data_IF_987110898222
#
_entry.id   IF_987110898222
#
_cell.length_a   1.000
_cell.length_b   1.000
_cell.length_c   1.000
_cell.angle_alpha   90.00
_cell.angle_beta   90.00
_cell.angle_gamma   90.00
#
_symmetry.space_group_name_H-M   'P 1'
#
loop_
_entity.id
_entity.type
_entity.pdbx_description
1 polymer ?
#
# COMPACT_ATOMS: atom_id res chain seq x y z
N UNK A 1 -43.36 -26.42 -51.43
CA UNK A 1 -41.43 -25.60 -51.21
C UNK A 1 -41.02 -24.74 -50.10
N UNK A 2 -40.33 -26.00 -49.35
CA UNK A 2 -39.82 -26.28 -47.65
C UNK A 2 -39.10 -24.94 -47.92
N UNK A 3 -38.99 -24.83 -46.58
CA UNK A 3 -37.74 -23.90 -45.63
C UNK A 3 -37.97 -23.53 -44.37
N UNK A 4 -37.70 -24.23 -43.14
CA UNK A 4 -37.16 -23.73 -41.90
C UNK A 4 -38.03 -24.42 -41.20
N UNK A 5 -36.37 -25.24 -40.64
CA UNK A 5 -36.24 -25.80 -39.45
C UNK A 5 -34.87 -27.04 -39.56
N UNK A 6 -33.65 -26.01 -38.86
CA UNK A 6 -32.76 -26.72 -38.83
C UNK A 6 -31.81 -25.73 -37.16
N UNK A 7 -31.92 -26.78 -36.01
CA UNK A 7 -31.50 -26.16 -35.01
C UNK A 7 -32.44 -26.45 -33.61
N UNK A 8 -32.74 -27.27 -33.31
CA UNK A 8 -32.88 -28.21 -32.10
C UNK A 8 -31.70 -29.34 -31.73
N UNK A 9 -30.75 -29.44 -31.32
CA UNK A 9 -29.85 -30.49 -31.00
C UNK A 9 -28.51 -29.68 -29.62
N UNK A 10 -28.82 -29.83 -28.96
CA UNK A 10 -27.74 -30.14 -27.57
C UNK A 10 -28.42 -29.83 -25.56
N UNK A 11 -29.00 -30.79 -26.01
CA UNK A 11 -29.71 -30.92 -24.28
C UNK A 11 -29.70 -32.61 -24.11
N UNK A 12 -29.12 -33.50 -23.27
CA UNK A 12 -29.20 -34.56 -22.91
C UNK A 12 -27.67 -34.99 -23.39
N UNK A 13 -26.91 -35.56 -22.25
CA UNK A 13 -25.62 -35.80 -22.50
C UNK A 13 -24.93 -35.91 -21.17
N UNK A 14 -25.29 -36.24 -19.77
CA UNK A 14 -24.67 -36.30 -18.77
C UNK A 14 -25.39 -36.68 -17.48
N UNK A 15 -26.05 -37.50 -17.25
CA UNK A 15 -26.40 -38.18 -16.14
C UNK A 15 -26.62 -40.05 -16.59
N UNK A 16 -25.15 -40.43 -16.04
CA UNK A 16 -24.84 -41.54 -15.22
C UNK A 16 -23.48 -41.96 -14.96
N UNK A 17 -22.78 -41.66 -14.06
CA UNK A 17 -21.39 -41.97 -13.46
C UNK A 17 -21.70 -41.70 -11.98
N UNK A 18 -22.45 -41.77 -10.93
CA UNK A 18 -22.60 -41.60 -9.96
C UNK A 18 -22.87 -42.69 -9.32
N UNK A 19 -22.52 -43.81 -9.19
CA UNK A 19 -22.86 -44.84 -8.40
C UNK A 19 -21.44 -45.75 -8.43
N UNK A 20 -20.01 -45.16 -7.66
CA UNK A 20 -19.12 -45.82 -7.37
C UNK A 20 -17.96 -45.01 -6.34
N UNK A 21 -18.72 -44.37 -5.34
CA UNK A 21 -17.88 -43.83 -4.20
C UNK A 21 -17.53 -44.81 -3.32
N UNK A 22 -15.98 -45.16 -3.32
CA UNK A 22 -15.30 -45.93 -2.41
C UNK A 22 -15.75 -45.75 -0.83
N UNK A 23 -16.48 -46.78 -0.39
CA UNK A 23 -16.81 -46.87 1.12
C UNK A 23 -16.06 -46.31 1.91
N UNK A 24 -14.27 -46.61 1.73
CA UNK A 24 -13.52 -46.60 3.04
C UNK A 24 -13.99 -44.57 3.66
N UNK A 25 -14.07 -43.98 2.82
CA UNK A 25 -13.89 -42.42 2.74
C UNK A 25 -15.20 -41.96 4.10
N UNK A 26 -16.69 -42.38 4.17
CA UNK A 26 -17.29 -42.30 4.83
C UNK A 26 -16.90 -43.06 6.28
N UNK A 27 -16.83 -43.95 6.11
CA UNK A 27 -16.02 -44.67 7.89
C UNK A 27 -15.18 -43.93 8.05
N UNK A 28 -14.25 -43.09 7.63
CA UNK A 28 -13.06 -42.43 8.09
C UNK A 28 -13.53 -40.98 8.50
N UNK A 29 -14.49 -40.19 8.21
CA UNK A 29 -15.56 -39.26 8.63
C UNK A 29 -16.45 -39.47 9.91
N UNK A 30 -17.11 -40.71 10.17
CA UNK A 30 -17.87 -40.72 11.30
C UNK A 30 -17.13 -41.02 12.51
N UNK A 31 -15.65 -42.03 12.01
CA UNK A 31 -14.73 -42.46 13.35
C UNK A 31 -14.22 -40.89 13.88
N UNK A 32 -13.76 -40.22 13.23
CA UNK A 32 -13.28 -38.59 13.39
C UNK A 32 -14.44 -37.63 14.20
N UNK A 33 -15.36 -37.68 13.63
CA UNK A 33 -16.70 -37.14 14.55
C UNK A 33 -16.70 -37.62 15.65
N UNK A 34 -17.01 -39.22 16.15
CA UNK A 34 -17.04 -39.73 17.17
C UNK A 34 -15.83 -39.33 18.47
N UNK A 35 -14.86 -39.24 17.93
CA UNK A 35 -13.45 -38.47 18.48
C UNK A 35 -13.73 -36.88 19.07
N UNK A 36 -13.81 -36.52 18.37
CA UNK A 36 -14.50 -35.12 18.42
C UNK A 36 -15.50 -34.49 19.31
N UNK A 37 -16.53 -35.40 19.27
CA UNK A 37 -17.45 -35.61 20.10
C UNK A 37 -17.08 -35.62 21.75
N UNK A 38 -16.12 -37.05 21.82
CA UNK A 38 -15.71 -37.46 23.14
C UNK A 38 -14.40 -36.66 23.59
N UNK A 39 -13.66 -35.75 22.99
CA UNK A 39 -13.37 -34.49 23.20
C UNK A 39 -13.82 -33.32 24.07
N UNK A 40 -14.70 -33.02 23.38
CA UNK A 40 -15.83 -32.59 23.41
C UNK A 40 -16.44 -32.37 24.90
N UNK A 41 -16.74 -33.23 25.19
CA UNK A 41 -17.62 -34.23 27.09
C UNK A 41 -16.29 -33.93 27.86
N UNK A 42 -15.10 -33.75 27.65
CA UNK A 42 -14.24 -33.59 28.65
C UNK A 42 -14.31 -31.97 29.23
N UNK A 43 -14.48 -32.26 30.54
CA UNK A 43 -15.33 -31.09 32.11
C UNK A 43 -13.79 -29.92 32.46
N UNK A 44 -12.54 -30.62 32.08
CA UNK A 44 -11.34 -30.01 32.33
C UNK A 44 -10.61 -29.44 31.03
N UNK A 45 -10.74 -28.10 31.46
CA UNK A 45 -9.77 -27.51 30.05
C UNK A 45 -8.68 -28.00 29.42
N UNK A 46 -8.04 -28.33 30.38
CA UNK A 46 -6.25 -28.73 30.16
C UNK A 46 -6.36 -29.89 29.56
N UNK A 47 -7.43 -30.87 29.74
CA UNK A 47 -7.38 -32.32 30.05
C UNK A 47 -7.99 -32.29 28.35
N UNK A 48 -8.95 -31.11 28.18
CA UNK A 48 -9.77 -30.94 26.89
C UNK A 48 -8.93 -30.77 25.61
N UNK A 49 -7.96 -29.52 25.96
CA UNK A 49 -7.33 -29.38 25.22
C UNK A 49 -5.81 -30.33 24.57
N UNK A 50 -5.69 -30.98 25.72
CA UNK A 50 -4.53 -32.24 25.27
C UNK A 50 -5.14 -33.54 24.60
N UNK A 51 -6.36 -33.18 24.72
CA UNK A 51 -7.29 -34.09 23.62
C UNK A 51 -7.25 -34.44 22.22
N UNK A 52 -7.74 -32.56 21.89
CA UNK A 52 -7.93 -32.05 20.61
C UNK A 52 -6.20 -32.20 19.89
N UNK A 53 -5.52 -32.37 20.90
CA UNK A 53 -3.95 -31.75 20.28
C UNK A 53 -3.30 -33.11 19.94
N UNK A 54 -3.82 -34.47 20.58
CA UNK A 54 -3.70 -35.42 20.48
C UNK A 54 -4.14 -35.96 19.05
N UNK A 55 -5.81 -35.62 18.66
CA UNK A 55 -6.24 -35.79 17.21
C UNK A 55 -5.35 -34.97 16.25
N UNK A 56 -4.99 -33.96 15.93
CA UNK A 56 -4.24 -33.23 15.30
C UNK A 56 -3.10 -33.63 15.26
N UNK A 57 -2.84 -34.32 16.07
CA UNK A 57 -0.93 -35.02 15.79
C UNK A 57 -0.23 -34.00 16.08
N UNK A 58 -0.43 -33.11 17.02
CA UNK A 58 0.60 -32.09 17.20
C UNK A 58 1.60 -33.12 18.55
N UNK A 59 3.00 -32.65 18.23
CA UNK A 59 3.54 -33.50 19.71
C UNK A 59 3.56 -32.75 20.98
N UNK A 60 3.22 -33.33 22.01
CA UNK A 60 2.60 -32.55 23.42
C UNK A 60 3.77 -31.51 23.84
N UNK A 61 3.41 -30.41 23.74
CA UNK A 61 4.13 -29.67 24.54
C UNK A 61 4.78 -30.13 26.30
N UNK A 62 5.99 -29.95 26.34
CA UNK A 62 6.57 -30.47 27.73
C UNK A 62 6.09 -29.46 28.98
N UNK A 63 5.87 -30.02 29.60
CA UNK A 63 5.53 -29.13 30.84
C UNK A 63 6.22 -28.19 31.60
N UNK A 64 5.83 -27.05 32.04
CA UNK A 64 6.65 -25.53 31.83
C UNK A 64 6.81 -25.37 33.42
N UNK A 65 7.38 -26.67 34.03
CA UNK A 65 8.04 -26.54 35.44
C UNK A 65 9.39 -26.27 36.00
N UNK A 66 10.19 -26.52 34.73
CA UNK A 66 11.87 -26.08 35.04
C UNK A 66 11.96 -24.85 34.25
N UNK A 67 11.61 -23.78 35.02
CA UNK A 67 12.34 -22.81 34.33
C UNK A 67 14.04 -22.75 35.49
N UNK A 68 14.71 -23.33 34.87
CA UNK A 68 16.01 -23.21 35.54
C UNK A 68 17.02 -22.33 34.65
N UNK A 69 17.29 -21.05 35.28
CA UNK A 69 18.11 -19.80 35.04
C UNK A 69 19.22 -20.31 33.57
N UNK A 70 18.82 -19.79 32.66
CA UNK A 70 19.80 -19.64 31.35
C UNK A 70 20.57 -18.67 31.86
N UNK A 71 21.51 -18.97 33.14
CA UNK A 71 22.97 -17.58 32.98
C UNK A 71 23.67 -17.42 31.88
N UNK A 72 23.38 -16.14 31.48
CA UNK A 72 24.14 -16.14 29.91
C UNK A 72 25.49 -15.76 30.51
N UNK A 73 26.58 -16.23 30.45
CA UNK A 73 27.97 -16.12 30.62
C UNK A 73 28.54 -14.84 29.72
N UNK A 74 29.03 -13.51 30.08
CA UNK A 74 29.61 -12.15 29.08
C UNK A 74 30.80 -13.08 27.96
N UNK A 75 30.31 -12.64 26.66
CA UNK A 75 31.41 -12.98 25.14
C UNK A 75 32.64 -11.94 25.64
N UNK A 76 33.81 -12.31 25.83
CA UNK A 76 34.98 -11.01 25.62
C UNK A 76 34.82 -10.48 24.14
N UNK A 77 35.01 -9.22 24.35
CA UNK A 77 34.84 -8.19 22.85
C UNK A 77 36.53 -7.89 22.73
N UNK A 78 36.31 -7.92 21.34
CA UNK A 78 38.34 -7.89 20.65
C UNK A 78 37.70 -6.88 19.29
N UNK A 79 38.94 -6.05 19.22
CA UNK A 79 38.27 -5.16 19.15
C UNK A 79 38.81 -4.58 17.61
N UNK A 80 38.59 -3.13 17.37
CA UNK A 80 38.23 -2.18 16.20
C UNK A 80 39.70 -2.41 15.31
N UNK A 81 39.51 -2.32 13.90
CA UNK A 81 40.32 -1.89 13.18
C UNK A 81 39.88 -0.98 11.94
N UNK A 82 40.45 0.28 11.76
CA UNK A 82 40.68 1.12 10.64
C UNK A 82 40.07 1.32 9.35
N UNK A 83 39.28 2.36 8.98
CA UNK A 83 39.80 3.64 7.70
C UNK A 83 40.33 3.21 6.48
N UNK A 84 39.86 3.20 5.34
CA UNK A 84 40.22 3.73 4.22
C UNK A 84 38.89 4.33 3.55
N UNK A 85 39.23 5.65 3.47
CA UNK A 85 38.51 6.64 2.86
C UNK A 85 38.68 6.62 1.17
N UNK A 86 37.75 6.32 0.57
CA UNK A 86 37.63 6.38 -0.75
C UNK A 86 36.48 7.61 -1.35
N UNK A 87 36.48 8.06 -2.22
CA UNK A 87 36.30 9.63 -2.95
C UNK A 87 34.61 9.36 -2.99
N UNK A 88 33.83 10.44 -2.78
CA UNK A 88 32.81 10.69 -3.11
C UNK A 88 32.55 11.58 -4.14
N UNK A 89 32.42 11.30 -5.44
CA UNK A 89 31.76 12.11 -6.93
C UNK A 89 31.08 10.99 -7.06
N UNK A 90 29.73 10.59 -7.15
CA UNK A 90 28.77 9.62 -7.71
C UNK A 90 27.96 9.25 -6.95
N UNK A 91 27.16 10.12 -5.75
CA UNK A 91 26.45 9.91 -4.78
C UNK A 91 24.96 10.15 -4.73
N UNK A 92 24.33 10.38 -5.74
CA UNK A 92 22.36 10.84 -5.77
C UNK A 92 21.82 9.83 -6.16
N UNK A 93 21.91 9.70 -7.15
CA UNK A 93 21.35 9.09 -8.53
C UNK A 93 21.66 6.96 -8.27
N UNK A 94 23.13 6.79 -7.74
CA UNK A 94 23.36 5.82 -7.86
C UNK A 94 22.88 4.93 -6.56
N UNK A 95 22.58 5.85 -5.72
CA UNK A 95 21.48 5.37 -4.49
C UNK A 95 20.41 4.94 -4.35
N UNK A 96 19.73 5.54 -5.35
CA UNK A 96 18.19 4.98 -5.57
C UNK A 96 18.70 3.23 -6.77
N UNK A 97 19.37 3.50 -7.15
CA UNK A 97 19.70 2.04 -7.50
C UNK A 97 20.27 0.73 -6.60
N UNK A 98 21.40 1.68 -5.61
CA UNK A 98 21.76 0.70 -4.98
C UNK A 98 21.37 -0.46 -4.04
N UNK A 99 19.77 0.80 -3.48
CA UNK A 99 18.73 0.63 -2.85
C UNK A 99 18.24 -0.86 -3.15
N UNK A 100 18.15 -1.40 -4.72
CA UNK A 100 17.53 -2.08 -5.24
C UNK A 100 18.64 -3.37 -5.43
N UNK A 101 19.84 -3.08 -4.95
CA UNK A 101 21.08 -4.26 -4.61
C UNK A 101 21.23 -5.17 -3.39
N UNK A 102 21.22 -4.22 -2.47
CA UNK A 102 20.88 -4.36 -1.22
C UNK A 102 20.33 -5.12 -0.02
N UNK A 103 18.87 -5.47 -0.46
CA UNK A 103 18.23 -6.61 -0.15
C UNK A 103 17.39 -7.92 -0.98
N UNK A 104 18.21 -8.71 -0.99
CA UNK A 104 17.61 -9.97 -0.72
C UNK A 104 16.81 -10.15 0.36
N UNK A 105 15.62 -9.50 0.58
CA UNK A 105 14.55 -9.02 1.68
C UNK A 105 13.83 -10.74 1.47
N UNK A 106 13.37 -11.17 2.61
CA UNK A 106 12.77 -12.64 2.75
C UNK A 106 11.65 -12.70 1.66
N UNK A 107 10.97 -11.47 1.10
CA UNK A 107 9.73 -11.89 0.47
C UNK A 107 9.81 -10.86 -1.05
N UNK A 108 11.37 -10.40 -1.01
CA UNK A 108 11.32 -9.33 -2.40
C UNK A 108 10.78 -7.99 -2.40
N UNK A 109 10.01 -7.62 -1.19
CA UNK A 109 9.36 -6.26 -0.83
C UNK A 109 10.23 -5.13 -1.00
N UNK A 110 9.89 -4.20 -1.88
CA UNK A 110 10.43 -2.74 -2.26
C UNK A 110 9.68 -1.65 -1.93
N UNK A 111 10.01 -0.57 -1.30
CA UNK A 111 9.50 0.90 -1.14
C UNK A 111 8.83 1.06 -2.50
N UNK A 112 7.79 1.74 -2.33
CA UNK A 112 7.15 1.99 -3.77
C UNK A 112 6.93 3.31 -3.68
N UNK A 113 5.87 4.08 -3.32
CA UNK A 113 5.95 5.71 -2.83
C UNK A 113 6.45 6.37 -1.41
N UNK A 114 6.67 7.27 -1.55
CA UNK A 114 7.07 7.62 -0.10
C UNK A 114 6.57 7.17 1.44
N UNK A 115 7.41 6.91 2.09
CA UNK A 115 6.60 6.11 3.51
C UNK A 115 7.19 7.14 4.37
N UNK A 116 6.38 7.94 5.14
CA UNK A 116 5.98 8.74 5.85
C UNK A 116 5.53 9.04 6.78
N UNK A 117 5.33 9.45 8.24
CA UNK A 117 4.75 10.05 9.42
C UNK A 117 4.56 11.07 9.78
N UNK A 118 3.82 12.03 10.02
CA UNK A 118 3.78 13.63 10.36
C UNK A 118 2.57 13.28 11.32
N UNK A 119 3.38 13.11 12.69
CA UNK A 119 2.81 13.09 14.15
C UNK A 119 2.06 14.21 14.28
N UNK A 120 1.91 15.37 13.79
CA UNK A 120 1.43 16.54 14.28
C UNK A 120 1.53 17.06 12.76
N UNK A 121 0.13 17.26 12.03
CA UNK A 121 -0.65 18.26 10.83
C UNK A 121 -1.51 18.97 11.37
N UNK A 122 -1.61 20.19 10.71
CA UNK A 122 -2.24 21.25 11.30
C UNK A 122 -3.38 21.67 9.95
N UNK A 123 -4.77 21.35 9.69
CA UNK A 123 -5.52 21.47 8.47
C UNK A 123 -6.40 22.88 8.70
N UNK A 124 -6.46 23.90 8.47
CA UNK A 124 -7.36 26.13 8.87
C UNK A 124 -8.52 25.22 8.14
N UNK A 125 -9.03 24.58 7.07
CA UNK A 125 -10.29 24.34 6.11
C UNK A 125 -10.32 22.78 6.56
N UNK A 126 -11.14 22.24 7.65
CA UNK A 126 -11.29 21.14 7.75
C UNK A 126 -13.13 20.62 7.08
N UNK A 127 -13.17 19.24 6.59
CA UNK A 127 -13.92 19.22 5.95
C UNK A 127 -15.03 18.76 7.33
N UNK A 128 -16.04 19.50 7.26
CA UNK A 128 -17.22 19.01 8.18
C UNK A 128 -17.92 18.30 7.08
N UNK A 129 -18.78 18.63 5.79
CA UNK A 129 -19.86 18.48 5.01
C UNK A 129 -20.22 16.87 5.37
N UNK A 130 -19.13 15.89 4.67
CA UNK A 130 -19.40 14.54 4.53
C UNK A 130 -20.35 14.31 6.26
N UNK A 131 -20.28 15.09 6.96
CA UNK A 131 -20.50 14.30 8.61
C UNK A 131 -21.69 15.07 8.51
N UNK A 132 -21.51 16.13 8.61
CA UNK A 132 -23.01 17.02 8.43
C UNK A 132 -23.99 16.45 7.85
N UNK A 133 -24.24 16.18 6.52
CA UNK A 133 -24.68 15.66 5.60
C UNK A 133 -25.40 14.54 6.02
N UNK A 134 -24.44 13.22 6.79
CA UNK A 134 -24.98 12.03 7.32
C UNK A 134 -25.69 11.81 8.49
N UNK A 135 -25.38 13.08 9.16
CA UNK A 135 -26.16 13.23 10.15
C UNK A 135 -25.60 12.93 11.54
N UNK A 136 -23.89 12.35 11.32
CA UNK A 136 -23.19 11.67 12.13
C UNK A 136 -22.94 13.03 13.23
N UNK A 137 -22.54 12.44 14.10
CA UNK A 137 -22.00 13.44 15.65
C UNK A 137 -21.07 13.77 15.54
N UNK A 138 -19.76 13.45 14.84
CA UNK A 138 -18.45 12.98 14.76
C UNK A 138 -17.59 14.79 14.01
N UNK A 139 -17.12 15.21 15.21
CA UNK A 139 -16.48 16.43 14.21
C UNK A 139 -15.15 16.15 14.48
N UNK A 140 -14.24 16.26 13.17
CA UNK A 140 -13.42 16.71 13.33
C UNK A 140 -12.38 17.50 13.59
N UNK A 141 -11.29 17.51 14.34
CA UNK A 141 -10.39 18.50 14.86
C UNK A 141 -9.55 18.88 13.43
N UNK A 142 -8.76 20.05 13.90
CA UNK A 142 -7.86 20.75 12.96
C UNK A 142 -6.56 20.14 12.67
N UNK A 143 -6.15 19.22 13.76
CA UNK A 143 -4.93 18.70 14.29
C UNK A 143 -5.23 16.98 13.97
N UNK A 144 -4.21 16.49 13.37
CA UNK A 144 -4.20 15.10 12.56
C UNK A 144 -2.70 14.20 12.60
N UNK A 145 -2.95 13.19 13.15
CA UNK A 145 -1.51 12.27 12.48
C UNK A 145 -1.82 12.33 11.32
N UNK A 146 -0.92 12.21 9.94
CA UNK A 146 -0.95 11.79 8.63
C UNK A 146 0.26 11.12 8.62
N UNK A 147 0.05 9.82 7.84
CA UNK A 147 1.26 8.78 7.21
C UNK A 147 0.73 8.19 6.01
N UNK A 148 1.78 7.85 5.65
CA UNK A 148 1.36 7.05 3.95
C UNK A 148 2.26 5.88 4.81
N UNK A 149 1.90 4.31 3.80
CA UNK A 149 2.76 3.38 3.99
C UNK A 149 2.45 2.71 2.48
N UNK A 150 3.65 2.48 1.76
CA UNK A 150 3.91 2.63 0.42
C UNK A 150 4.83 1.33 0.15
N UNK A 151 4.55 0.44 -0.75
CA UNK A 151 5.56 -1.12 -0.62
C UNK A 151 4.99 -1.76 -2.61
N UNK A 152 6.07 -2.44 -3.11
CA UNK A 152 5.81 -2.76 -4.18
C UNK A 152 6.58 -4.03 -4.02
N UNK A 153 5.68 -5.12 -4.58
CA UNK A 153 6.64 -6.58 -5.04
C UNK A 153 6.91 -6.63 -6.52
N UNK A 154 7.87 -7.24 -6.95
CA UNK A 154 8.38 -7.41 -8.55
C UNK A 154 7.72 -8.77 -8.29
N UNK A 155 6.50 -8.99 -9.17
CA UNK A 155 5.97 -10.45 -9.73
C UNK A 155 6.41 -10.93 -10.74
N UNK A 156 7.37 -10.21 -11.74
CA UNK A 156 7.99 -10.63 -12.93
C UNK A 156 8.89 -9.92 -13.22
N UNK A 157 10.41 -9.95 -13.24
CA UNK A 157 11.24 -9.13 -13.74
C UNK A 157 11.92 -9.39 -14.71
N UNK A 158 12.93 -8.44 -15.36
CA UNK A 158 13.02 -8.56 -16.57
C UNK A 158 12.41 -9.27 -17.89
N UNK A 159 11.29 -9.17 -17.98
CA UNK A 159 10.54 -9.55 -18.62
C UNK A 159 11.33 -9.39 -20.70
N UNK A 160 11.16 -10.61 -21.16
CA UNK A 160 11.56 -10.20 -22.06
C UNK A 160 13.35 -9.66 -22.14
N UNK A 161 13.92 -10.23 -21.64
CA UNK A 161 15.62 -9.81 -21.01
C UNK A 161 15.70 -8.27 -21.10
N UNK A 162 14.49 -7.52 -21.07
CA UNK A 162 13.95 -6.19 -21.24
C UNK A 162 14.36 -5.62 -19.57
N UNK A 163 14.81 -4.32 -18.98
CA UNK A 163 14.13 -3.72 -17.91
C UNK A 163 13.30 -3.25 -17.44
N UNK A 164 12.00 -4.43 -17.52
CA UNK A 164 11.04 -3.49 -17.69
C UNK A 164 10.39 -5.12 -16.83
N UNK A 165 9.60 -5.00 -15.68
CA UNK A 165 9.21 -5.84 -14.79
C UNK A 165 7.79 -5.47 -14.42
N UNK A 166 6.63 -6.40 -14.31
CA UNK A 166 5.42 -6.75 -14.14
C UNK A 166 5.56 -6.21 -12.09
N UNK A 167 4.55 -5.41 -11.73
CA UNK A 167 5.04 -5.16 -10.32
C UNK A 167 3.26 -5.42 -9.48
N UNK A 168 3.15 -5.59 -8.34
CA UNK A 168 2.32 -4.99 -7.22
C UNK A 168 2.28 -4.27 -6.44
N UNK A 169 1.44 -2.80 -6.38
CA UNK A 169 2.08 -1.79 -5.59
C UNK A 169 0.50 -1.86 -4.69
N UNK A 170 1.24 -1.36 -3.40
CA UNK A 170 0.44 -0.92 -2.68
C UNK A 170 0.29 0.44 -1.84
N UNK A 171 -0.33 1.00 -1.82
CA UNK A 171 -0.09 2.57 -1.14
C UNK A 171 -1.23 2.39 -0.05
N UNK A 172 -0.81 3.55 0.76
CA UNK A 172 -2.30 3.52 2.08
C UNK A 172 -1.93 4.74 2.70
N UNK A 173 -2.62 5.57 2.66
CA UNK A 173 -2.86 7.01 2.78
C UNK A 173 -3.98 7.28 4.13
N UNK A 174 -3.66 7.52 5.60
CA UNK A 174 -3.97 7.75 6.63
C UNK A 174 -4.42 8.75 7.57
N UNK A 175 -5.29 9.60 7.83
CA UNK A 175 -5.74 10.62 8.56
C UNK A 175 -6.27 9.92 9.83
N UNK A 176 -5.81 10.55 10.91
CA UNK A 176 -5.69 10.13 12.07
C UNK A 176 -5.77 10.84 13.20
N UNK A 177 -7.05 10.99 13.61
CA UNK A 177 -7.66 12.16 15.19
C UNK A 177 -7.33 11.68 16.28
N UNK A 178 -6.11 11.70 16.47
CA UNK A 178 -4.68 11.12 17.37
C UNK A 178 -5.36 12.13 18.95
N UNK A 179 -5.40 13.33 18.40
CA UNK A 179 -5.53 14.12 19.54
C UNK A 179 -7.36 14.55 20.01
N UNK A 180 -8.20 14.24 19.20
CA UNK A 180 -9.43 13.99 19.40
C UNK A 180 -10.25 13.07 20.51
N UNK A 181 -10.46 13.66 21.15
CA UNK A 181 -10.45 12.44 22.68
C UNK A 181 -11.75 12.45 22.99
N UNK A 182 -12.48 13.67 22.50
CA UNK A 182 -13.70 13.86 22.41
C UNK A 182 -14.77 12.49 22.18
N UNK A 183 -13.97 12.44 20.75
CA UNK A 183 -14.63 11.36 19.92
C UNK A 183 -14.05 10.02 19.67
N UNK A 184 -13.06 9.69 21.01
CA UNK A 184 -12.46 8.42 21.60
C UNK A 184 -11.39 7.99 20.09
N UNK A 185 -10.28 9.13 19.20
CA UNK A 185 -9.45 9.18 18.62
C UNK A 185 -9.88 8.58 17.06
N UNK A 186 -10.39 8.84 16.47
CA UNK A 186 -11.08 7.66 15.69
C UNK A 186 -10.03 8.27 13.99
N UNK A 187 -9.94 7.35 12.98
CA UNK A 187 -9.54 7.89 11.77
C UNK A 187 -10.62 8.42 11.20
N UNK A 188 -9.99 9.55 10.69
CA UNK A 188 -11.02 10.42 9.68
C UNK A 188 -11.36 10.01 8.12
N UNK A 189 -10.15 9.47 7.51
CA UNK A 189 -10.15 9.05 6.39
C UNK A 189 -8.58 8.01 6.32
N UNK A 190 -8.86 7.07 5.53
CA UNK A 190 -8.18 5.85 5.33
C UNK A 190 -8.44 5.78 3.46
N UNK A 191 -7.31 5.73 2.54
CA UNK A 191 -7.28 5.50 1.50
C UNK A 191 -6.22 4.42 1.23
N UNK A 192 -7.14 3.29 0.13
CA UNK A 192 -6.44 2.03 0.02
C UNK A 192 -6.09 1.91 -1.54
N UNK A 193 -4.45 2.07 -1.93
CA UNK A 193 -4.39 1.93 -3.17
C UNK A 193 -3.66 1.03 -4.06
N UNK A 194 -4.25 -0.23 -4.16
CA UNK A 194 -3.23 -1.39 -4.83
C UNK A 194 -3.16 -0.48 -6.50
N UNK A 195 -2.24 -1.43 -7.06
CA UNK A 195 -2.02 -1.44 -8.13
C UNK A 195 -1.43 -2.59 -9.00
N UNK A 196 -1.67 -2.74 -10.16
CA UNK A 196 -0.48 -4.03 -11.39
C UNK A 196 -0.25 -3.25 -12.25
N UNK A 197 1.16 -3.14 -11.86
CA UNK A 197 1.64 -1.90 -13.82
C UNK A 197 2.79 -2.67 -13.95
N UNK A 198 3.37 -3.02 -15.55
CA UNK A 198 4.62 -2.97 -15.77
C UNK A 198 5.72 -1.53 -15.76
N UNK A 199 6.82 -1.71 -15.00
CA UNK A 199 7.70 -0.76 -14.83
C UNK A 199 8.74 -0.89 -16.00
N UNK A 200 9.23 0.26 -16.93
CA UNK A 200 10.43 0.12 -17.32
C UNK A 200 11.29 1.12 -16.89
N UNK A 201 12.64 0.56 -16.74
CA UNK A 201 13.90 1.42 -16.24
C UNK A 201 14.91 1.60 -17.54
N UNK A 202 14.59 2.15 -18.57
CA UNK A 202 15.80 2.06 -19.42
C UNK A 202 16.98 2.85 -19.45
N UNK A 203 17.99 2.71 -20.00
CA UNK A 203 19.43 3.67 -19.94
C UNK A 203 19.18 4.21 -20.88
N UNK A 204 18.06 5.63 -21.08
CA UNK A 204 18.11 6.34 -22.07
C UNK A 204 18.88 7.97 -21.58
N UNK A 205 19.22 8.20 -22.15
CA UNK A 205 19.89 9.68 -22.01
C UNK A 205 19.76 10.62 -23.56
N UNK A 206 19.23 11.99 -23.34
CA UNK A 206 19.20 12.60 -24.21
C UNK A 206 19.41 14.18 -24.00
N UNK A 207 20.29 15.12 -24.46
CA UNK A 207 20.51 16.30 -24.02
C UNK A 207 21.24 16.32 -22.21
N UNK A 208 21.69 15.42 -21.61
CA UNK A 208 21.99 15.35 -20.36
C UNK A 208 20.58 14.89 -19.30
N UNK A 209 19.33 15.06 -20.16
CA UNK A 209 18.23 14.36 -19.63
C UNK A 209 18.62 12.94 -19.41
N UNK A 210 18.35 12.35 -18.06
CA UNK A 210 18.08 10.81 -18.48
C UNK A 210 16.18 10.11 -18.05
N UNK A 211 15.94 9.35 -19.02
CA UNK A 211 14.75 8.89 -18.28
C UNK A 211 14.72 7.58 -17.26
N UNK A 212 14.27 7.99 -16.36
CA UNK A 212 14.28 7.61 -15.10
C UNK A 212 13.97 6.14 -14.83
N UNK A 213 11.91 6.08 -15.31
CA UNK A 213 11.34 4.84 -15.72
C UNK A 213 10.42 5.69 -16.97
N UNK A 214 9.63 5.16 -17.27
CA UNK A 214 8.08 4.92 -17.42
C UNK A 214 7.36 3.56 -17.02
N UNK A 215 5.75 3.77 -16.84
CA UNK A 215 4.73 3.02 -16.52
C UNK A 215 3.69 3.11 -16.70
N UNK A 216 3.24 2.13 -16.95
CA UNK A 216 1.30 1.93 -17.20
C UNK A 216 1.32 0.94 -16.14
N UNK A 217 -0.23 1.19 -15.21
CA UNK A 217 -0.45 0.41 -14.60
C UNK A 217 -2.36 0.79 -14.59
N UNK A 218 -2.80 -0.38 -13.82
CA UNK A 218 -3.90 -0.47 -13.91
C UNK A 218 -4.16 -0.07 -11.73
N UNK A 219 -5.02 0.75 -11.57
CA UNK A 219 -4.83 1.04 -10.06
C UNK A 219 -6.05 1.29 -9.76
N UNK A 220 -6.57 0.93 -8.43
CA UNK A 220 -7.79 0.73 -7.88
C UNK A 220 -7.59 2.02 -6.57
N UNK A 221 -8.45 2.59 -6.28
CA UNK A 221 -8.41 3.56 -5.13
C UNK A 221 -9.48 3.50 -4.28
N UNK A 222 -9.99 3.62 -3.18
CA UNK A 222 -11.08 3.74 -2.23
C UNK A 222 -10.68 3.71 -0.81
N UNK A 223 -11.49 4.41 -0.09
CA UNK A 223 -11.63 4.38 1.34
C UNK A 223 -11.97 3.88 2.67
N UNK A 224 -12.27 2.22 1.66
CA UNK A 224 -13.12 1.71 2.23
C UNK A 224 -14.08 1.54 3.26
N UNK A 225 -14.87 2.35 3.10
CA UNK A 225 -15.71 2.86 3.79
C UNK A 225 -16.96 2.63 3.29
N UNK A 226 -18.38 2.88 4.05
CA UNK A 226 -19.75 2.27 3.27
C UNK A 226 -20.42 3.83 3.58
N UNK A 227 -21.53 3.92 2.21
CA UNK A 227 -22.03 4.93 2.26
C UNK A 227 -22.53 5.64 3.82
N UNK A 228 -22.46 6.73 3.75
CA UNK A 228 -22.47 7.36 2.68
C UNK A 228 -21.04 7.94 2.60
N UNK A 229 -20.11 7.22 3.26
CA UNK A 229 -18.94 7.97 3.22
C UNK A 229 -17.83 7.25 2.38
N UNK A 230 -18.53 6.02 1.20
CA UNK A 230 -18.01 5.57 0.64
C UNK A 230 -17.20 6.21 -0.67
N UNK A 231 -16.17 6.29 -0.89
CA UNK A 231 -15.31 7.17 -1.99
C UNK A 231 -14.58 5.50 -2.79
N UNK A 232 -14.66 5.84 -4.13
CA UNK A 232 -13.62 4.85 -4.62
C UNK A 232 -13.76 5.60 -6.45
N UNK A 233 -12.40 4.84 -6.62
CA UNK A 233 -12.33 5.04 -8.57
C UNK A 233 -11.04 4.07 -8.84
N UNK A 234 -11.54 3.41 -10.14
CA UNK A 234 -10.54 2.80 -11.03
C UNK A 234 -10.09 3.62 -12.23
N UNK A 235 -8.47 3.45 -12.64
CA UNK A 235 -7.69 4.68 -13.63
C UNK A 235 -6.76 3.28 -13.89
N UNK A 236 -6.81 4.01 -15.08
CA UNK A 236 -4.82 3.60 -16.47
C UNK A 236 -4.07 4.48 -16.07
N UNK A 237 -3.18 4.28 -15.50
CA UNK A 237 -2.35 5.57 -14.85
C UNK A 237 -1.03 5.18 -16.03
N UNK A 238 -0.85 6.15 -17.03
CA UNK A 238 0.91 6.27 -17.48
C UNK A 238 1.63 7.06 -16.36
N UNK A 239 3.06 6.97 -16.74
CA UNK A 239 4.04 7.85 -15.52
C UNK A 239 5.07 7.90 -16.58
N UNK A 240 5.63 8.92 -16.72
CA UNK A 240 7.45 8.93 -16.94
C UNK A 240 8.08 9.63 -15.64
N UNK A 241 9.04 9.45 -15.66
CA UNK A 241 9.94 10.44 -14.74
C UNK A 241 11.43 10.60 -15.41
N UNK A 242 12.19 11.66 -15.39
CA UNK A 242 13.53 11.84 -15.85
C UNK A 242 14.32 12.64 -15.05
N UNK A 243 15.44 13.26 -15.08
CA UNK A 243 16.49 13.69 -14.07
C UNK A 243 17.69 14.27 -15.23
N UNK A 244 18.09 15.50 -14.71
CA UNK A 244 19.24 15.83 -14.72
C UNK A 244 20.19 16.85 -13.51
N UNK A 245 20.92 16.02 -13.60
CA UNK A 245 21.96 16.19 -12.17
C UNK A 245 20.66 15.86 -10.99
N UNK A 246 20.98 17.15 -10.18
CA UNK A 246 20.20 17.34 -9.01
C UNK A 246 18.81 17.26 -9.43
N UNK A 247 18.46 17.58 -10.19
CA UNK A 247 16.73 17.84 -10.56
C UNK A 247 16.14 16.81 -11.32
N UNK A 248 15.10 16.75 -10.76
CA UNK A 248 14.11 15.57 -11.06
C UNK A 248 12.74 16.01 -11.83
N UNK A 249 12.27 15.28 -12.67
CA UNK A 249 10.86 16.30 -13.53
C UNK A 249 10.08 15.14 -13.98
N UNK A 250 8.61 14.47 -13.19
CA UNK A 250 8.05 13.72 -13.89
C UNK A 250 6.49 14.07 -14.15
N UNK A 251 5.64 13.09 -14.62
CA UNK A 251 4.51 13.72 -15.30
C UNK A 251 3.84 12.53 -15.42
N UNK A 252 2.79 12.12 -14.34
CA UNK A 252 1.98 10.92 -14.38
C UNK A 252 0.38 11.69 -14.57
N UNK A 253 -0.16 10.81 -15.55
CA UNK A 253 -1.64 11.30 -16.40
C UNK A 253 -2.09 10.00 -16.08
N UNK A 254 -3.73 9.93 -16.22
CA UNK A 254 -4.91 8.78 -15.75
C UNK A 254 -5.78 8.85 -16.78
N UNK A 255 -6.23 8.13 -17.03
CA UNK A 255 -7.91 7.46 -17.14
C UNK A 255 -8.79 7.02 -16.47
N UNK A 256 -9.95 7.92 -16.08
CA UNK A 256 -10.85 6.94 -15.01
C UNK A 256 -11.57 6.07 -15.91
N UNK A 257 -11.40 4.94 -15.23
CA UNK A 257 -12.05 3.43 -15.86
C UNK A 257 -13.33 4.08 -15.33
N UNK A 258 -14.40 3.08 -16.24
CA UNK A 258 -16.48 3.81 -15.59
C UNK A 258 -16.48 3.06 -15.15
N UNK A 259 -17.34 3.36 -14.20
CA UNK A 259 -18.35 2.61 -12.54
C UNK A 259 -19.33 2.48 -13.10
N UNK A 260 -20.40 1.49 -13.05
CA UNK A 260 -22.17 1.44 -13.08
C UNK A 260 -22.26 2.85 -12.86
N UNK A 261 -23.14 3.92 -12.86
CA UNK A 261 -23.78 5.00 -12.13
C UNK A 261 -24.56 4.75 -11.16
N UNK A 262 -24.90 3.48 -10.57
CA UNK A 262 -26.07 3.77 -9.45
C UNK A 262 -24.53 2.89 -8.38
N UNK A 263 -23.54 2.70 -8.45
CA UNK A 263 -22.53 2.06 -8.10
C UNK A 263 -21.27 3.33 -7.65
N UNK A 264 -21.45 4.31 -8.30
CA UNK A 264 -20.54 5.62 -8.77
C UNK A 264 -20.79 6.35 -7.28
N UNK A 265 -19.57 6.25 -6.21
CA UNK A 265 -19.63 7.03 -4.42
C UNK A 265 -19.43 8.37 -5.41
N UNK A 266 -18.76 8.96 -6.76
CA UNK A 266 -17.82 9.96 -6.75
C UNK A 266 -18.09 10.42 -8.06
N UNK A 267 -18.94 10.69 -8.89
CA UNK A 267 -19.38 10.61 -10.46
C UNK A 267 -18.45 12.14 -10.60
N UNK A 268 -18.45 13.08 -9.99
CA UNK A 268 -17.44 14.17 -10.29
C UNK A 268 -16.50 14.06 -9.86
N UNK A 269 -15.88 13.26 -9.46
CA UNK A 269 -14.46 13.16 -8.83
C UNK A 269 -13.11 13.55 -9.88
N UNK A 270 -13.20 13.26 -11.46
CA UNK A 270 -12.89 14.12 -12.25
C UNK A 270 -12.57 15.35 -12.38
N UNK A 271 -13.63 16.62 -12.30
CA UNK A 271 -13.77 17.34 -12.02
C UNK A 271 -12.58 18.39 -11.22
N UNK A 272 -12.16 17.47 -10.07
CA UNK A 272 -11.70 17.95 -8.87
C UNK A 272 -9.83 17.34 -8.97
N UNK A 273 -9.96 16.04 -9.75
CA UNK A 273 -8.56 15.64 -9.38
C UNK A 273 -8.09 15.58 -10.96
N UNK A 274 -8.78 15.89 -11.74
CA UNK A 274 -8.49 16.07 -13.19
C UNK A 274 -7.82 14.98 -13.92
N UNK A 275 -7.02 14.84 -14.66
CA UNK A 275 -6.09 13.71 -15.39
C UNK A 275 -4.61 13.71 -15.48
N UNK A 276 -4.28 14.32 -14.48
CA UNK A 276 -2.54 14.06 -14.19
C UNK A 276 -2.16 15.37 -13.13
N UNK A 277 -1.09 14.82 -13.03
CA UNK A 277 0.16 15.53 -12.14
C UNK A 277 1.53 15.54 -12.30
N UNK A 278 2.04 17.22 -12.42
CA UNK A 278 3.50 17.34 -12.39
C UNK A 278 4.31 17.03 -11.17
N UNK A 279 5.48 16.64 -11.42
CA UNK A 279 6.04 16.77 -9.82
C UNK A 279 7.39 16.75 -10.56
N UNK A 280 7.87 17.33 -9.47
CA UNK A 280 9.67 17.49 -9.46
C UNK A 280 10.30 17.68 -8.64
N UNK A 281 11.38 17.36 -8.43
CA UNK A 281 11.95 17.74 -7.12
C UNK A 281 13.60 18.04 -7.23
N UNK A 282 14.30 18.79 -6.42
CA UNK A 282 15.80 19.32 -6.19
C UNK A 282 16.27 19.49 -4.78
N UNK A 283 17.10 18.31 -5.05
CA UNK A 283 18.54 17.90 -4.54
C UNK A 283 19.92 19.09 -3.96
N UNK A 284 19.97 19.06 -3.05
CA UNK A 284 21.00 20.09 -2.72
C UNK A 284 21.87 19.70 -1.30
N UNK A 285 22.86 19.03 -1.07
CA UNK A 285 23.22 18.63 0.07
C UNK A 285 22.52 17.32 0.85
N UNK A 286 21.87 17.99 2.23
CA UNK A 286 21.47 16.95 2.66
C UNK A 286 19.84 17.04 2.51
N UNK A 287 19.67 18.56 1.55
CA UNK A 287 17.95 19.27 1.77
C UNK A 287 17.38 18.34 0.50
N UNK A 288 16.45 18.08 0.10
CA UNK A 288 15.53 17.84 -0.71
C UNK A 288 13.90 18.80 -0.70
N UNK A 289 13.85 19.34 -1.75
CA UNK A 289 12.80 20.24 -2.08
C UNK A 289 11.88 19.41 -3.30
N UNK A 290 10.31 18.93 -3.18
CA UNK A 290 9.72 18.59 -4.09
C UNK A 290 8.25 18.92 -4.06
N UNK A 291 7.79 19.55 -5.31
CA UNK A 291 6.36 20.34 -5.69
C UNK A 291 6.10 19.05 -6.80
N UNK A 292 4.30 19.00 -6.11
CA UNK A 292 3.48 18.75 -7.07
C UNK A 292 2.19 19.74 -7.44
N UNK A 293 2.21 19.71 -8.14
CA UNK A 293 0.96 20.17 -8.89
C UNK A 293 0.06 19.13 -10.05
N UNK A 294 -1.24 18.93 -9.61
CA UNK A 294 -2.41 19.00 -9.84
C UNK A 294 -3.98 19.56 -10.66
N UNK A 295 -4.34 18.93 -11.64
CA UNK A 295 -5.34 19.65 -11.97
C UNK A 295 -5.51 21.25 -12.48
N UNK A 296 -5.41 22.54 -13.26
CA UNK A 296 -5.22 23.56 -13.46
C UNK A 296 -6.82 24.02 -13.38
N UNK A 297 -7.77 23.05 -13.33
CA UNK A 297 -9.02 23.83 -12.73
C UNK A 297 -9.19 23.97 -11.55
N UNK A 298 -9.18 22.89 -10.75
CA UNK A 298 -9.12 22.21 -9.66
C UNK A 298 -8.20 22.14 -8.56
N UNK A 299 -6.83 22.96 -8.57
CA UNK A 299 -5.34 22.93 -7.94
C UNK A 299 -5.85 21.78 -6.69
N UNK A 300 -4.62 20.94 -6.74
CA UNK A 300 -4.29 20.93 -5.75
C UNK A 300 -2.72 20.59 -5.71
N UNK A 301 -1.62 21.43 -4.57
CA UNK A 301 -0.51 21.64 -4.52
C UNK A 301 0.39 21.05 -3.37
N UNK A 302 0.82 20.36 -3.88
CA UNK A 302 1.90 19.35 -2.38
C UNK A 302 3.50 20.43 -2.75
N UNK A 303 4.14 20.92 -1.38
CA UNK A 303 5.49 21.37 -1.45
C UNK A 303 6.13 20.69 -0.01
N UNK A 304 7.03 19.36 -0.38
CA UNK A 304 7.44 19.07 0.50
C UNK A 304 9.34 19.57 0.62
N UNK A 305 9.57 19.18 1.82
CA UNK A 305 10.79 19.55 2.32
C UNK A 305 11.42 18.47 2.94
N UNK A 306 12.76 18.11 2.64
CA UNK A 306 13.66 16.49 3.63
C UNK A 306 14.99 17.54 4.07
N UNK A 307 15.15 17.37 4.76
CA UNK A 307 16.21 17.42 5.54
C UNK A 307 17.13 15.72 6.14
N UNK A 308 18.05 15.42 5.28
CA UNK A 308 18.44 14.33 5.51
C UNK A 308 18.95 13.74 7.25
N UNK A 309 18.80 12.91 7.72
CA UNK A 309 18.99 13.18 9.04
C UNK A 309 19.95 11.83 9.66
N UNK A 310 20.09 10.44 8.48
CA UNK A 310 20.70 9.31 8.52
C UNK A 310 20.22 8.84 7.59
N UNK A 311 20.97 7.49 7.13
CA UNK A 311 20.87 6.51 5.79
C UNK A 311 19.21 6.38 5.46
N UNK A 312 18.23 6.19 6.26
CA UNK A 312 17.04 5.61 6.68
C UNK A 312 16.49 6.63 7.08
N UNK A 313 16.33 8.07 7.72
CA UNK A 313 15.21 8.66 8.10
C UNK A 313 15.72 10.59 7.97
N UNK A 314 14.78 10.91 7.73
CA UNK A 314 14.15 12.18 7.20
C UNK A 314 13.74 12.95 7.86
N UNK A 315 14.35 14.64 8.64
CA UNK A 315 13.59 14.85 9.06
C UNK A 315 12.33 15.88 7.70
N UNK A 316 10.77 15.69 8.14
CA UNK A 316 10.13 15.77 6.96
C UNK A 316 8.98 16.74 7.09
N UNK A 317 8.93 18.06 6.20
CA UNK A 317 8.08 18.63 5.96
C UNK A 317 7.01 19.16 5.36
N UNK A 318 5.71 18.73 5.18
CA UNK A 318 4.48 18.80 4.04
C UNK A 318 4.02 20.05 4.47
N UNK A 319 3.29 20.54 3.30
CA UNK A 319 2.26 22.02 2.73
C UNK A 319 1.58 21.38 1.90
N UNK A 320 0.08 21.39 1.94
CA UNK A 320 -1.33 20.61 0.85
C UNK A 320 -1.83 21.70 1.01
N UNK A 321 -1.72 22.26 -0.34
CA UNK A 321 -2.80 23.54 -0.34
C UNK A 321 -3.99 22.75 -1.73
N UNK A 322 -5.07 23.14 -1.72
CA UNK A 322 -6.57 22.52 -2.82
C UNK A 322 -7.10 21.11 -2.60
N UNK A 323 -7.36 21.29 -3.43
CA UNK A 323 -8.59 19.77 -3.98
C UNK A 323 -8.05 18.40 -3.95
N UNK A 324 -8.14 17.75 -2.92
CA UNK A 324 -7.76 15.90 -3.41
C UNK A 324 -6.71 15.77 -2.30
N UNK A 325 -6.48 16.11 -1.03
CA UNK A 325 -5.73 15.39 -0.50
C UNK A 325 -6.24 14.28 0.08
N UNK A 326 -7.28 13.70 0.15
CA UNK A 326 -7.29 12.26 0.99
C UNK A 326 -9.16 12.31 -0.23
N UNK A 327 -9.30 11.19 -0.48
CA UNK A 327 -10.36 10.63 -1.12
C UNK A 327 -12.02 10.94 -0.34
N UNK A 328 -12.17 11.38 0.72
CA UNK A 328 -13.45 12.30 1.33
C UNK A 328 -13.22 13.20 0.95
N UNK A 329 -12.29 13.94 1.32
CA UNK A 329 -11.59 15.64 0.92
C UNK A 329 -11.43 15.59 -1.15
N UNK A 330 -12.02 15.14 -1.64
CA UNK A 330 -12.02 14.88 -2.95
C UNK A 330 -12.24 16.91 -4.03
N UNK A 331 -13.32 16.48 -2.91
CA UNK A 331 -14.28 17.96 -3.90
C UNK A 331 -14.22 19.23 -2.79
N UNK A 332 -13.25 18.70 -1.56
CA UNK A 332 -13.16 20.20 -0.81
C UNK A 332 -11.84 20.66 -0.31
N UNK A 333 -11.46 21.73 -0.32
CA UNK A 333 -10.37 22.66 -0.47
C UNK A 333 -9.52 22.47 0.85
N UNK A 334 -8.53 22.19 0.86
CA UNK A 334 -8.07 21.57 2.17
C UNK A 334 -6.30 22.83 2.42
N UNK A 335 -6.20 23.25 3.85
CA UNK A 335 -4.51 23.73 3.77
C UNK A 335 -4.14 23.21 5.13
N UNK A 336 -3.49 22.48 4.88
CA UNK A 336 -2.39 21.87 5.71
C UNK A 336 -0.85 21.58 5.76
N UNK A 337 -0.34 22.06 6.90
CA UNK A 337 0.85 22.15 7.84
C UNK A 337 0.97 20.61 8.06
N UNK A 338 2.32 20.11 8.37
CA UNK A 338 2.85 19.36 8.52
C UNK A 338 4.43 18.92 8.92
N UNK A 339 4.55 18.07 10.35
CA UNK A 339 5.68 18.16 10.30
C UNK A 339 6.29 16.82 10.74
N UNK A 340 7.28 16.05 10.60
CA UNK A 340 7.56 14.44 10.95
C UNK A 340 8.95 13.99 10.07
N UNK A 341 8.47 12.13 9.92
CA UNK A 341 9.73 11.87 9.86
C UNK A 341 9.53 10.99 8.13
N UNK A 342 10.46 11.10 7.59
CA UNK A 342 10.68 9.98 5.68
C UNK A 342 11.43 8.91 5.74
N UNK A 343 11.19 8.30 5.68
CA UNK A 343 11.96 6.56 5.42
C UNK A 343 12.50 6.23 4.30
N UNK A 344 12.13 6.64 3.17
CA UNK A 344 11.96 6.69 1.23
C UNK A 344 11.87 8.17 0.54
N UNK A 345 12.76 8.67 0.29
CA UNK A 345 11.95 9.42 -1.15
C UNK A 345 11.29 8.56 -1.95
N UNK A 346 10.55 9.20 -2.78
CA UNK A 346 9.60 9.15 -4.25
C UNK A 346 11.21 8.66 -5.10
N UNK A 347 10.88 7.36 -5.12
CA UNK A 347 11.60 6.73 -6.57
C UNK A 347 11.79 8.37 -7.79
#
# INVERSE_FOLDING_TARGET
>A
MSNNSTIINCAYGVVLWLALLPVPALVQATELGEALAECAAVVEAEARLRCYDRLAGKPQAIPSDDVHALQIDPVPAKPAAASSQETAVAGSIANAMQITKIGKRLLGIRPYKRNYILPVTYNDRVNHQPFDDAGDQFHPDETEIKFQLSAQLPVWENILDQQLDLYFGYTQLSFFQAYNSEYSAPFRDTSYEPELGLHWHPDLVFKDWRLESARIALNHQSNGRSEPFSRSWNRLIGEIQTSRGDFGLGLRVWKRLPENSDEDDNPDITHYMGHGELFTNYETGDHRFDLMLRNPKHPGMQLDWRYKLNDKVGLYVQYFNGYGESLLDYDHSVDRIGIGFLLNDWP
#
